data_IF_404050791882
#
_entry.id   IF_404050791882
#
_cell.length_a   1.000
_cell.length_b   1.000
_cell.length_c   1.000
_cell.angle_alpha   90.00
_cell.angle_beta   90.00
_cell.angle_gamma   90.00
#
_symmetry.space_group_name_H-M   'P 1'
#
loop_
_entity.id
_entity.type
_entity.pdbx_description
1 polymer ?
#
# COMPACT_ATOMS: atom_id res chain seq x y z
N UNK A 1 15.02 -9.72 22.50
CA UNK A 1 15.43 -9.75 21.16
C UNK A 1 14.42 -9.27 20.10
N UNK A 2 14.76 -8.56 19.41
CA UNK A 2 13.69 -8.05 18.29
C UNK A 2 13.49 -8.77 17.50
N UNK A 3 12.78 -8.87 16.30
CA UNK A 3 11.72 -9.45 15.61
C UNK A 3 13.35 -9.50 14.45
N UNK A 4 13.62 -10.56 13.61
CA UNK A 4 14.55 -11.32 12.92
C UNK A 4 13.96 -10.18 11.57
N UNK A 5 14.91 -8.98 10.83
CA UNK A 5 14.50 -8.52 9.71
C UNK A 5 14.62 -9.81 8.30
N UNK A 6 13.63 -10.02 7.50
CA UNK A 6 13.76 -10.67 6.57
C UNK A 6 14.61 -10.15 5.23
N UNK A 7 15.73 -9.91 5.20
CA UNK A 7 15.98 -8.87 4.05
C UNK A 7 15.68 -9.46 2.38
N UNK A 8 15.47 -10.96 2.51
CA UNK A 8 14.64 -11.08 1.51
C UNK A 8 13.32 -11.46 0.57
N UNK A 9 12.73 -10.97 1.44
CA UNK A 9 11.09 -11.29 1.57
C UNK A 9 10.61 -10.25 1.52
N UNK A 10 9.81 -9.90 0.29
CA UNK A 10 9.15 -8.72 0.28
C UNK A 10 7.65 -9.00 0.29
N UNK A 11 6.46 -7.88 0.72
CA UNK A 11 5.48 -8.27 0.72
C UNK A 11 5.10 -6.75 -0.64
N UNK A 12 4.10 -7.43 -1.00
CA UNK A 12 2.96 -6.68 -2.06
C UNK A 12 1.17 -6.89 -1.37
N UNK A 13 1.05 -5.68 -1.18
CA UNK A 13 -0.28 -5.09 -0.59
C UNK A 13 -0.69 -4.64 -1.88
N UNK A 14 -2.01 -5.16 -2.19
CA UNK A 14 -3.07 -4.87 -3.32
C UNK A 14 -4.07 -4.46 -2.40
N UNK A 15 -3.74 -2.65 -2.89
CA UNK A 15 -5.02 -1.77 -2.00
C UNK A 15 -5.89 -1.58 -3.29
N UNK A 16 -5.87 -2.26 -4.19
CA UNK A 16 -7.08 -2.11 -5.41
C UNK A 16 -8.18 -2.39 -5.48
N UNK A 17 -9.06 -1.69 -5.85
CA UNK A 17 -10.81 -2.23 -6.24
C UNK A 17 -11.44 -0.55 -6.15
N UNK A 18 -12.46 -0.17 -6.41
CA UNK A 18 -13.67 0.47 -6.32
C UNK A 18 -13.85 1.01 -4.73
N UNK A 19 -13.72 -0.33 -3.85
CA UNK A 19 -14.44 -0.26 -2.54
C UNK A 19 -15.73 -0.04 -2.66
N UNK A 20 -16.69 -0.67 -3.67
CA UNK A 20 -17.77 -0.42 -3.80
C UNK A 20 -18.94 -0.76 -2.65
N UNK A 21 -18.67 -1.43 -1.71
CA UNK A 21 -19.19 -2.25 -0.36
C UNK A 21 -19.20 -1.54 0.83
N UNK A 22 -18.19 -0.75 0.86
CA UNK A 22 -17.60 0.31 1.76
C UNK A 22 -18.34 1.67 1.47
N UNK A 23 -19.27 2.28 0.29
CA UNK A 23 -19.62 3.20 0.23
C UNK A 23 -20.66 3.95 1.29
N UNK A 24 -20.38 4.82 1.87
CA UNK A 24 -20.00 6.42 1.17
C UNK A 24 -18.70 6.21 1.33
N UNK A 25 -17.95 5.44 1.88
CA UNK A 25 -16.60 6.07 3.06
C UNK A 25 -15.55 5.66 1.76
N UNK A 26 -15.89 5.38 1.03
CA UNK A 26 -14.72 5.18 -0.73
C UNK A 26 -15.09 6.08 -1.35
N UNK A 27 -15.98 6.99 -0.94
CA UNK A 27 -16.12 8.41 -2.53
C UNK A 27 -14.93 9.30 -2.82
N UNK A 28 -14.04 9.89 -1.40
CA UNK A 28 -13.75 10.74 -1.19
C UNK A 28 -12.04 9.88 -1.28
N UNK A 29 -11.86 8.47 -1.36
CA UNK A 29 -10.43 7.76 -0.63
C UNK A 29 -10.16 6.72 -1.12
N UNK A 30 -9.70 5.87 -1.29
CA UNK A 30 -8.24 4.53 -1.70
C UNK A 30 -9.18 3.96 -0.67
N UNK A 31 -9.81 2.66 -0.44
CA UNK A 31 -9.88 1.60 0.35
C UNK A 31 -9.34 1.34 1.13
N UNK A 32 -7.75 1.40 1.12
CA UNK A 32 -6.82 1.17 2.10
C UNK A 32 -7.03 2.32 3.26
N UNK A 33 -7.02 3.40 2.60
CA UNK A 33 -7.33 4.71 3.31
C UNK A 33 -8.37 4.73 4.18
N UNK A 34 -9.19 4.17 4.00
CA UNK A 34 -10.94 4.38 5.00
C UNK A 34 -10.31 4.14 6.74
N UNK A 35 -10.51 5.43 7.24
CA UNK A 35 -10.36 5.12 9.05
C UNK A 35 -10.85 3.54 9.53
N UNK A 36 -10.45 3.61 10.23
CA UNK A 36 -10.32 1.98 11.64
C UNK A 36 -10.40 2.66 12.78
N UNK A 37 -11.07 2.58 13.46
CA UNK A 37 -10.80 2.89 15.16
C UNK A 37 -10.47 3.76 15.67
N UNK A 38 -10.82 4.76 15.21
CA UNK A 38 -10.78 6.39 14.94
C UNK A 38 -8.97 6.45 14.97
N UNK A 39 -8.00 6.22 14.91
CA UNK A 39 -6.71 5.78 14.63
C UNK A 39 -5.82 5.35 13.78
N UNK A 40 -6.56 4.72 13.08
CA UNK A 40 -5.66 3.48 12.06
C UNK A 40 -6.58 3.91 10.77
N UNK A 41 -6.33 3.11 10.03
CA UNK A 41 -6.45 3.14 8.63
C UNK A 41 -6.75 1.38 8.35
N UNK A 42 -7.55 1.39 7.03
CA UNK A 42 -7.41 -0.04 6.49
C UNK A 42 -5.79 -0.55 6.33
N UNK A 43 -5.37 0.17 5.42
CA UNK A 43 -3.93 -0.49 5.39
C UNK A 43 -2.93 -0.69 6.43
N UNK A 44 -2.87 -0.18 8.03
CA UNK A 44 -2.26 -0.32 9.15
C UNK A 44 -2.40 -1.79 9.39
N UNK A 45 -2.98 -2.56 9.01
CA UNK A 45 -3.55 -3.89 9.61
C UNK A 45 -2.26 -4.70 8.97
N UNK A 46 -2.29 -4.86 7.33
CA UNK A 46 -1.48 -5.61 6.74
C UNK A 46 -0.06 -5.08 6.75
N UNK A 47 0.09 -4.18 6.89
CA UNK A 47 1.67 -3.26 7.36
C UNK A 47 2.28 -3.63 8.52
N UNK A 48 1.16 -3.74 9.43
CA UNK A 48 1.93 -3.80 10.84
C UNK A 48 2.19 -5.66 11.22
N UNK A 49 1.29 -6.07 10.23
CA UNK A 49 1.61 -8.09 10.10
C UNK A 49 2.91 -7.97 9.41
N UNK A 50 3.31 -7.62 8.54
CA UNK A 50 4.74 -7.63 7.76
C UNK A 50 5.34 -6.96 8.63
N UNK A 51 5.52 -6.19 9.35
CA UNK A 51 6.38 -5.40 10.04
C UNK A 51 6.74 -6.06 11.60
N UNK A 52 5.23 -6.41 11.97
CA UNK A 52 5.79 -7.94 13.34
C UNK A 52 6.60 -9.15 12.76
N UNK A 53 6.14 -9.62 11.63
CA UNK A 53 6.88 -10.62 11.11
C UNK A 53 8.63 -10.48 10.06
N UNK A 54 8.51 -9.24 10.13
CA UNK A 54 10.02 -9.19 10.15
C UNK A 54 9.86 -8.96 8.60
N UNK A 55 9.18 -8.55 8.18
CA UNK A 55 9.00 -8.33 6.44
C UNK A 55 9.35 -6.65 6.31
N UNK A 56 10.19 -6.50 6.43
CA UNK A 56 10.39 -4.78 6.04
C UNK A 56 10.21 -3.72 5.02
N UNK A 57 10.57 -4.83 3.60
CA UNK A 57 10.43 -4.52 2.54
C UNK A 57 9.16 -4.51 2.30
N UNK A 58 8.32 -3.12 2.00
CA UNK A 58 7.18 -3.26 1.81
C UNK A 58 6.30 -2.47 0.42
N UNK A 59 5.62 -3.44 -0.54
CA UNK A 59 5.33 -1.79 -2.01
C UNK A 59 3.71 -1.99 -2.01
N UNK A 60 3.29 -1.01 -2.05
CA UNK A 60 1.52 -1.37 -1.17
C UNK A 60 1.03 -0.41 -3.02
N UNK A 61 0.70 -1.03 -3.63
CA UNK A 61 -0.24 -1.06 -4.83
C UNK A 61 -1.62 -0.73 -4.93
N UNK A 62 -1.59 0.62 -5.62
CA UNK A 62 -3.05 1.53 -5.30
C UNK A 62 -3.26 2.03 -6.89
N UNK A 63 -4.52 2.08 -7.09
CA UNK A 63 -5.17 2.45 -8.08
C UNK A 63 -5.89 3.47 -8.25
N UNK A 64 -6.49 4.04 -6.72
CA UNK A 64 -7.59 5.71 -6.69
C UNK A 64 -6.53 6.26 -6.17
N UNK A 65 -7.02 7.83 -5.97
CA UNK A 65 -7.14 8.83 -4.61
C UNK A 65 -5.93 8.18 -3.84
N UNK A 66 -4.81 8.35 -4.19
CA UNK A 66 -3.40 7.86 -3.78
C UNK A 66 -3.02 8.86 -2.49
N UNK A 67 -3.20 10.37 -2.58
CA UNK A 67 -2.49 11.16 -2.13
C UNK A 67 -2.75 11.51 -0.21
N UNK A 68 -3.77 10.60 -0.03
CA UNK A 68 -4.19 10.85 1.61
C UNK A 68 -3.64 9.39 2.24
N UNK A 69 -3.30 8.31 1.51
CA UNK A 69 -3.01 6.86 1.55
C UNK A 69 -1.44 7.44 1.84
N UNK A 70 -1.08 8.57 0.81
CA UNK A 70 0.67 8.28 0.86
C UNK A 70 1.26 9.07 2.06
N UNK A 71 0.33 10.37 2.14
CA UNK A 71 0.53 10.91 3.55
C UNK A 71 0.47 10.72 4.19
N UNK A 72 -0.26 9.24 4.90
CA UNK A 72 -0.41 8.54 5.97
C UNK A 72 0.84 7.57 5.90
N UNK A 73 1.31 6.75 4.87
CA UNK A 73 2.44 6.33 5.24
C UNK A 73 3.67 6.93 5.19
N UNK A 74 3.83 7.93 4.63
CA UNK A 74 5.22 8.87 5.21
C UNK A 74 5.19 9.24 6.18
N UNK A 75 4.11 9.64 6.97
CA UNK A 75 4.11 9.49 8.90
C UNK A 75 4.15 8.79 9.28
N UNK A 76 3.53 7.93 8.72
CA UNK A 76 3.27 6.92 10.18
C UNK A 76 4.62 5.61 10.09
N UNK A 77 5.12 5.64 8.92
CA UNK A 77 5.75 4.23 8.94
C UNK A 77 7.35 5.03 8.02
N UNK A 78 8.04 5.38 9.78
CA UNK A 78 9.54 5.68 9.30
C UNK A 78 10.76 4.86 9.63
N UNK A 79 11.22 4.22 8.66
CA UNK A 79 11.71 3.22 9.41
C UNK A 79 13.90 3.89 9.13
N UNK A 80 14.33 3.27 9.95
CA UNK A 80 15.71 3.80 9.94
C UNK A 80 16.31 3.79 8.97
N UNK A 81 17.04 4.40 8.56
CA UNK A 81 18.25 4.63 7.21
C UNK A 81 19.09 3.32 7.37
N UNK A 82 19.87 3.01 8.62
CA UNK A 82 20.18 1.41 8.47
C UNK A 82 19.49 0.55 8.03
N UNK A 83 18.49 0.27 8.43
CA UNK A 83 17.49 -0.98 8.38
C UNK A 83 17.04 -1.56 7.05
N UNK A 84 17.52 -0.92 6.44
CA UNK A 84 16.98 -1.15 4.62
C UNK A 84 15.48 -1.25 4.48
N UNK A 85 14.38 -1.02 5.49
CA UNK A 85 13.08 -1.16 5.16
C UNK A 85 12.50 -0.17 4.78
N UNK A 86 11.35 0.00 3.90
CA UNK A 86 11.02 1.18 3.69
C UNK A 86 9.43 0.34 3.26
N UNK A 87 8.39 1.39 2.97
CA UNK A 87 6.98 0.89 2.43
C UNK A 87 6.87 2.15 1.64
N UNK A 88 6.79 1.12 -0.13
CA UNK A 88 6.96 2.30 -1.10
C UNK A 88 5.27 2.07 -1.44
N UNK A 89 4.62 3.25 -1.89
CA UNK A 89 3.73 3.65 -2.77
C UNK A 89 3.53 3.36 -4.16
N UNK A 90 2.98 2.28 -4.61
CA UNK A 90 2.93 2.07 -6.34
C UNK A 90 1.59 2.11 -6.71
N UNK A 91 1.80 3.67 -7.44
CA UNK A 91 -0.07 4.57 -7.50
C UNK A 91 0.16 3.84 -9.34
N UNK A 92 -0.73 3.23 -9.80
CA UNK A 92 -1.18 3.45 -10.99
C UNK A 92 -1.36 4.48 -11.73
N UNK A 93 -0.93 4.89 -12.89
CA UNK A 93 -1.00 6.61 -13.63
C UNK A 93 -2.18 6.80 -14.03
N UNK A 94 -3.17 7.90 -13.74
CA UNK A 94 -4.00 8.38 -14.58
C UNK A 94 -3.71 8.90 -15.46
N UNK A 95 -3.19 8.94 -16.78
CA UNK A 95 -2.89 9.43 -17.66
C UNK A 95 -4.37 9.68 -18.54
N UNK A 96 -4.51 10.98 -18.75
CA UNK A 96 -5.80 10.78 -19.12
C UNK A 96 -5.76 10.65 -20.80
N UNK A 97 -5.23 10.24 -21.18
CA UNK A 97 -5.28 9.68 -22.54
C UNK A 97 -5.05 7.71 -22.60
N UNK A 98 -4.80 7.22 -21.37
CA UNK A 98 -5.13 6.31 -21.43
C UNK A 98 -5.72 5.59 -20.14
N UNK A 99 -6.84 4.59 -20.80
CA UNK A 99 -7.61 4.86 -19.29
C UNK A 99 -7.54 2.69 -18.91
N UNK A 100 -5.65 2.79 -18.59
CA UNK A 100 -5.37 1.88 -18.50
C UNK A 100 -5.13 1.61 -16.81
N UNK A 101 -6.29 1.43 -16.24
CA UNK A 101 -6.68 0.46 -14.63
C UNK A 101 -5.94 -0.49 -14.65
N UNK A 102 -5.23 -1.30 -13.89
CA UNK A 102 -5.36 -2.48 -13.52
C UNK A 102 -6.56 -3.39 -13.63
N UNK A 103 -6.09 -4.14 -14.73
CA UNK A 103 -7.50 -4.95 -15.21
C UNK A 103 -7.66 -6.46 -13.96
N UNK A 104 -6.50 -6.15 -13.10
CA UNK A 104 -6.97 -7.20 -12.07
C UNK A 104 -5.80 -7.40 -11.38
N UNK A 105 -5.78 -7.90 -10.17
CA UNK A 105 -4.46 -7.99 -9.08
C UNK A 105 -3.27 -8.14 -9.59
N UNK A 106 -3.29 -9.18 -10.69
CA UNK A 106 -1.93 -10.09 -11.35
C UNK A 106 -1.70 -8.93 -12.11
N UNK A 107 -2.48 -8.01 -12.95
CA UNK A 107 -1.44 -7.11 -13.80
C UNK A 107 -1.36 -5.96 -13.14
N UNK A 108 -1.38 -5.64 -11.85
CA UNK A 108 -0.86 -4.53 -11.01
C UNK A 108 -0.04 -5.06 -10.41
N UNK A 109 0.44 -6.22 -10.17
CA UNK A 109 1.79 -7.02 -9.89
C UNK A 109 2.27 -6.61 -11.14
N UNK A 110 2.07 -7.35 -12.69
CA UNK A 110 2.96 -7.79 -13.66
C UNK A 110 3.32 -5.67 -14.01
N UNK A 111 2.37 -5.06 -14.07
CA UNK A 111 2.68 -3.43 -14.51
C UNK A 111 3.76 -2.85 -13.71
N UNK A 112 4.32 -3.57 -12.50
CA UNK A 112 4.94 -2.88 -11.83
C UNK A 112 6.29 -4.20 -10.94
N UNK A 113 6.06 -4.86 -12.02
CA UNK A 113 7.61 -6.22 -11.92
C UNK A 113 8.60 -5.66 -11.85
N UNK A 114 9.33 -4.14 -12.72
CA UNK A 114 10.33 -3.63 -12.79
C UNK A 114 10.62 -2.87 -11.60
N UNK A 115 9.59 -2.34 -11.16
CA UNK A 115 9.84 -1.76 -9.62
C UNK A 115 9.77 -2.36 -8.35
N UNK A 116 9.67 -3.76 -8.74
CA UNK A 116 9.62 -4.66 -7.38
C UNK A 116 11.12 -5.74 -7.64
#
# INVERSE_FOLDING_TARGET
MGPVSLPHVRAIVLGGGRGVRLYPLTKLRAKPAVPLCGRYRLIDIPLSNCIHSGINQIAVLTQFNSHSLNRHIVNTYKFDDFSGGHVTILAAEQTNETGDWFQGTADAVRKHLSHL
#
